data_IF_153808953096
#
_entry.id   IF_153808953096
#
_cell.length_a   1.000
_cell.length_b   1.000
_cell.length_c   1.000
_cell.angle_alpha   90.00
_cell.angle_beta   90.00
_cell.angle_gamma   90.00
#
_symmetry.space_group_name_H-M   'P 1'
#
loop_
_entity.id
_entity.type
_entity.pdbx_description
1 polymer ?
#
# COMPACT_ATOMS: atom_id res chain seq x y z
N UNK A 1 24.56 -4.37 26.93
CA UNK A 1 24.09 -5.53 26.41
C UNK A 1 23.23 -5.32 25.25
N UNK A 2 23.34 -5.41 23.96
CA UNK A 2 22.77 -5.30 22.81
C UNK A 2 21.36 -6.13 22.67
N UNK A 3 20.62 -5.90 23.45
CA UNK A 3 19.41 -6.46 23.73
C UNK A 3 19.05 -7.32 21.68
N UNK A 4 19.13 -8.61 21.04
CA UNK A 4 18.84 -8.88 20.71
C UNK A 4 17.26 -9.29 20.22
N UNK A 5 17.09 -7.88 18.82
CA UNK A 5 15.60 -7.97 19.23
C UNK A 5 15.50 -9.23 18.12
N UNK A 6 14.53 -10.42 18.75
CA UNK A 6 13.82 -11.46 17.49
C UNK A 6 13.16 -11.28 16.74
N UNK A 7 13.88 -11.00 15.69
CA UNK A 7 12.93 -11.16 14.58
C UNK A 7 11.67 -12.08 14.35
N UNK A 8 10.81 -12.37 14.05
CA UNK A 8 9.72 -12.83 14.13
C UNK A 8 9.75 -13.66 12.82
N UNK A 9 9.63 -14.70 12.46
CA UNK A 9 9.70 -15.75 11.52
C UNK A 9 8.53 -14.99 10.18
N UNK A 10 7.89 -13.89 10.62
CA UNK A 10 6.63 -13.68 9.53
C UNK A 10 7.60 -11.95 9.15
N UNK A 11 8.37 -11.21 9.95
CA UNK A 11 8.84 -10.11 9.64
C UNK A 11 9.75 -10.29 8.80
N UNK A 12 11.08 -11.56 8.95
CA UNK A 12 11.78 -11.76 7.75
C UNK A 12 11.46 -11.93 6.33
N UNK A 13 9.88 -12.85 6.18
CA UNK A 13 9.61 -12.52 4.91
C UNK A 13 8.74 -11.19 4.42
N UNK A 14 9.16 -10.25 5.11
CA UNK A 14 8.28 -8.71 4.39
C UNK A 14 9.71 -7.93 3.57
N UNK A 15 9.21 -7.49 1.91
CA UNK A 15 10.04 -7.14 1.27
C UNK A 15 10.44 -8.56 0.15
N UNK A 16 11.13 -8.26 -1.12
CA UNK A 16 11.59 -9.05 -1.96
C UNK A 16 10.38 -9.44 -2.57
N UNK A 17 9.15 -8.55 -2.95
CA UNK A 17 8.25 -9.15 -3.42
C UNK A 17 8.35 -9.14 -5.01
N UNK A 18 8.20 -10.30 -5.70
CA UNK A 18 8.44 -10.18 -7.29
C UNK A 18 8.15 -9.12 -7.88
N UNK A 19 8.89 -8.80 -9.15
CA UNK A 19 8.74 -7.83 -10.19
C UNK A 19 8.52 -8.86 -11.70
N UNK A 20 7.52 -8.97 -12.10
CA UNK A 20 7.07 -9.44 -13.15
C UNK A 20 6.35 -8.65 -14.57
N UNK A 21 7.34 -8.99 -15.62
CA UNK A 21 6.84 -8.69 -17.11
C UNK A 21 5.36 -8.10 -17.26
N UNK A 22 4.64 -7.71 -17.76
CA UNK A 22 3.45 -7.34 -18.35
C UNK A 22 3.63 -7.41 -19.53
N UNK A 23 3.45 -8.80 -20.15
CA UNK A 23 3.87 -8.81 -21.73
C UNK A 23 2.57 -8.35 -22.70
N UNK A 24 1.04 -8.79 -22.14
CA UNK A 24 0.19 -8.51 -22.76
C UNK A 24 -0.39 -6.97 -23.20
N UNK A 25 0.58 -5.98 -22.53
CA UNK A 25 0.68 -4.44 -22.15
C UNK A 25 2.15 -3.55 -22.72
N UNK A 26 3.05 -4.58 -22.60
CA UNK A 26 4.48 -4.39 -22.95
C UNK A 26 3.99 -4.39 -24.85
N UNK A 27 5.43 -3.18 -25.25
CA UNK A 27 5.62 -3.47 -27.04
C UNK A 27 6.81 -3.53 -26.87
N UNK A 28 7.91 -3.98 -28.26
CA UNK A 28 8.89 -3.77 -28.13
C UNK A 28 10.01 -3.42 -27.68
N UNK A 29 9.78 -1.70 -27.73
CA UNK A 29 10.52 -1.07 -26.84
C UNK A 29 10.22 -0.17 -25.91
N UNK A 30 9.01 -0.43 -25.08
CA UNK A 30 8.84 0.01 -24.28
C UNK A 30 8.44 -1.18 -23.17
N UNK A 31 9.02 -1.68 -21.76
CA UNK A 31 8.21 -2.78 -20.98
C UNK A 31 7.37 -2.21 -19.75
N UNK A 32 6.66 -2.60 -19.87
CA UNK A 32 5.77 -2.70 -18.41
C UNK A 32 6.13 -4.15 -16.98
N UNK A 33 6.64 -3.65 -16.07
CA UNK A 33 6.47 -4.41 -15.32
C UNK A 33 5.64 -3.95 -14.24
N UNK A 34 5.04 -4.63 -13.09
CA UNK A 34 4.28 -4.62 -12.29
C UNK A 34 5.02 -4.92 -10.89
N UNK A 35 5.22 -4.51 -9.81
CA UNK A 35 5.63 -4.99 -8.62
C UNK A 35 4.55 -5.16 -7.52
N UNK A 36 4.88 -6.72 -7.06
CA UNK A 36 3.65 -7.63 -6.89
C UNK A 36 3.71 -7.42 -5.24
N UNK A 37 3.07 -6.18 -4.53
CA UNK A 37 3.28 -6.26 -3.04
C UNK A 37 2.47 -7.24 -1.95
N UNK A 38 1.29 -7.80 -2.61
CA UNK A 38 0.66 -9.01 -2.18
C UNK A 38 1.19 -10.09 -1.63
N UNK A 39 2.68 -10.47 -2.23
CA UNK A 39 3.66 -10.91 -1.92
C UNK A 39 3.86 -10.60 -0.43
N UNK A 40 4.30 -10.08 0.04
CA UNK A 40 4.43 -9.95 1.71
C UNK A 40 3.59 -10.45 2.18
N UNK A 41 3.51 -10.93 4.21
CA UNK A 41 3.04 -11.94 4.83
C UNK A 41 1.23 -11.81 5.17
N UNK A 42 0.92 -10.38 4.83
CA UNK A 42 0.02 -9.62 5.32
C UNK A 42 -0.99 -9.12 3.77
N UNK A 43 -0.23 -9.14 3.30
CA UNK A 43 -0.73 -9.30 1.60
C UNK A 43 -0.89 -7.63 1.11
N UNK A 44 -0.09 -7.08 1.27
CA UNK A 44 0.07 -5.37 0.98
C UNK A 44 1.51 -4.72 0.84
N UNK A 45 1.60 -3.45 0.08
CA UNK A 45 2.62 -2.89 0.60
C UNK A 45 2.93 -2.50 1.77
N UNK A 46 2.04 -1.86 2.63
CA UNK A 46 1.43 -1.67 4.31
C UNK A 46 2.67 -2.54 5.15
N UNK A 47 2.67 -3.68 4.77
CA UNK A 47 3.37 -4.31 5.47
C UNK A 47 5.02 -3.94 6.20
N UNK A 48 5.56 -3.49 5.08
CA UNK A 48 7.10 -2.36 4.92
C UNK A 48 6.91 -1.16 5.68
N UNK A 49 5.73 -0.92 5.45
CA UNK A 49 5.70 0.73 6.37
C UNK A 49 5.06 0.35 8.11
N UNK A 50 4.02 -0.71 8.23
CA UNK A 50 4.18 -1.11 9.66
C UNK A 50 5.24 -1.64 10.08
N UNK A 51 5.91 -2.36 9.33
CA UNK A 51 7.56 -3.08 10.01
C UNK A 51 7.80 -2.41 10.41
N UNK A 52 8.54 -1.04 9.36
CA UNK A 52 9.20 -0.28 9.67
C UNK A 52 9.12 0.69 11.06
N UNK A 53 8.04 1.26 11.26
CA UNK A 53 7.40 1.84 12.27
C UNK A 53 7.34 1.38 13.32
N UNK A 54 7.21 -0.24 13.55
CA UNK A 54 7.32 -0.37 14.72
C UNK A 54 8.96 -0.87 15.25
N UNK A 55 9.50 -0.91 14.40
CA UNK A 55 10.88 -1.02 14.89
C UNK A 55 11.56 0.23 15.11
N UNK A 56 11.41 0.81 14.51
CA UNK A 56 11.97 2.49 15.11
C UNK A 56 11.29 2.61 16.40
N UNK A 57 10.15 2.77 16.57
CA UNK A 57 9.37 2.78 17.87
C UNK A 57 10.26 2.08 18.98
N UNK A 58 10.54 0.39 18.69
CA UNK A 58 11.40 -0.57 19.62
C UNK A 58 12.76 0.37 19.96
N UNK A 59 13.56 0.59 18.82
CA UNK A 59 14.49 1.17 18.43
C UNK A 59 14.96 2.61 19.62
N UNK A 60 13.85 3.65 19.69
CA UNK A 60 14.29 4.86 20.12
C UNK A 60 13.21 4.39 21.41
N UNK A 61 12.91 3.35 21.72
CA UNK A 61 12.40 3.07 23.11
C UNK A 61 10.97 3.69 23.47
N UNK A 62 10.00 4.01 22.44
CA UNK A 62 8.31 4.10 22.56
C UNK A 62 8.13 3.19 23.04
N UNK A 63 8.08 1.64 23.04
CA UNK A 63 7.32 0.69 23.02
C UNK A 63 8.00 0.02 23.39
N UNK A 64 7.13 -0.96 24.46
CA UNK A 64 7.58 -2.03 25.53
C UNK A 64 6.95 -3.41 25.41
N UNK A 65 7.49 -4.58 25.38
CA UNK A 65 6.34 -5.84 25.11
C UNK A 65 5.84 -5.82 26.33
N UNK A 66 4.60 -6.38 26.39
CA UNK A 66 3.74 -6.88 27.72
C UNK A 66 3.22 -5.28 28.38
N UNK A 67 3.40 -4.37 27.54
CA UNK A 67 3.23 -2.88 28.22
C UNK A 67 2.29 -2.37 27.08
N UNK A 68 2.94 -1.65 26.03
CA UNK A 68 2.41 -0.53 24.78
C UNK A 68 1.44 -1.49 24.27
N UNK A 69 0.44 -0.83 24.03
CA UNK A 69 -0.73 -1.12 23.15
C UNK A 69 -0.51 0.00 21.31
N UNK A 70 -0.57 -0.83 20.44
CA UNK A 70 -0.29 -0.51 19.43
C UNK A 70 -1.82 0.38 18.42
N UNK A 71 -1.94 1.72 18.24
CA UNK A 71 -3.39 2.13 17.92
C UNK A 71 -3.13 2.95 16.88
N UNK A 72 -3.90 3.09 15.97
CA UNK A 72 -3.58 3.59 14.48
C UNK A 72 -5.06 3.46 13.82
N UNK A 73 -5.69 5.05 13.42
CA UNK A 73 -6.39 5.32 12.55
C UNK A 73 -6.68 4.62 11.03
N UNK A 74 -7.29 3.85 10.29
CA UNK A 74 -6.77 3.12 9.10
C UNK A 74 -8.33 2.73 8.52
N UNK A 75 -8.34 2.61 7.48
CA UNK A 75 -9.41 1.58 6.65
C UNK A 75 -9.16 0.80 5.94
N UNK A 76 -7.87 -0.15 6.09
CA UNK A 76 -7.57 -0.94 5.42
C UNK A 76 -6.48 -1.69 5.76
N UNK A 77 -5.33 -1.78 4.31
CA UNK A 77 -4.27 -2.68 4.77
C UNK A 77 -3.37 -2.53 5.64
N UNK A 78 -3.22 -0.96 6.00
CA UNK A 78 -2.45 -0.77 7.26
C UNK A 78 -2.45 -0.91 8.48
N UNK A 79 -4.27 -0.96 9.10
CA UNK A 79 -4.33 -1.65 10.18
C UNK A 79 -4.17 -3.41 10.35
N UNK A 80 -4.60 -4.25 9.13
CA UNK A 80 -4.26 -5.46 8.69
C UNK A 80 -2.76 -6.13 8.82
N UNK A 81 -2.03 -5.33 8.26
CA UNK A 81 -0.53 -5.12 8.51
C UNK A 81 0.18 -4.91 9.93
N UNK A 82 -0.11 -3.77 10.33
CA UNK A 82 0.30 -3.36 11.95
C UNK A 82 -0.42 -4.76 12.84
N UNK A 83 -1.69 -5.08 12.60
CA UNK A 83 -2.33 -5.83 13.87
C UNK A 83 -1.09 -7.58 13.56
N UNK A 84 -1.25 -7.82 11.89
CA UNK A 84 -0.06 -8.62 11.94
C UNK A 84 0.97 -8.81 12.33
N UNK A 85 1.96 -7.85 12.28
CA UNK A 85 3.29 -7.59 12.37
C UNK A 85 3.38 -7.94 14.03
N UNK A 86 2.58 -6.63 14.81
CA UNK A 86 3.04 -6.32 15.86
C UNK A 86 2.10 -7.24 16.75
N UNK A 87 0.98 -8.11 16.61
CA UNK A 87 1.33 -9.04 17.64
C UNK A 87 1.67 -10.31 17.36
N UNK A 88 2.30 -10.71 16.44
CA UNK A 88 3.59 -11.59 15.69
C UNK A 88 5.10 -10.86 16.51
N UNK A 89 5.14 -10.01 17.05
CA UNK A 89 5.99 -9.37 17.41
C UNK A 89 5.71 -9.01 19.24
N UNK A 90 4.51 -9.75 19.60
CA UNK A 90 3.82 -9.70 21.14
C UNK A 90 3.33 -8.25 21.63
N UNK A 91 2.88 -7.66 20.42
CA UNK A 91 2.03 -6.14 21.13
C UNK A 91 0.65 -6.12 20.96
N UNK A 92 -0.25 -5.49 21.95
CA UNK A 92 -1.74 -5.54 21.39
C UNK A 92 -1.74 -4.58 20.50
N UNK A 93 -3.20 -4.40 19.83
CA UNK A 93 -3.57 -3.51 19.08
C UNK A 93 -4.82 -3.50 18.74
N UNK A 94 -4.83 -2.18 19.12
CA UNK A 94 -6.31 -1.54 18.50
C UNK A 94 -6.35 -0.56 17.41
N UNK A 95 -7.49 -0.71 16.74
CA UNK A 95 -7.61 -0.35 14.94
C UNK A 95 -8.58 0.84 15.17
N UNK A 96 -9.17 1.96 14.60
CA UNK A 96 -9.91 3.07 15.10
C UNK A 96 -10.45 2.72 13.34
N UNK A 97 -11.23 2.13 13.00
CA UNK A 97 -11.93 2.08 11.76
C UNK A 97 -13.29 2.62 11.04
N UNK A 98 -13.78 3.41 10.30
CA UNK A 98 -14.77 3.54 9.51
C UNK A 98 -15.91 2.17 9.50
N UNK A 99 -17.00 2.61 10.29
CA UNK A 99 -18.28 1.58 10.17
C UNK A 99 -18.87 0.61 8.54
N UNK A 100 -18.30 1.74 7.62
CA UNK A 100 -18.39 1.46 6.53
C UNK A 100 -17.28 0.43 5.83
N UNK A 101 -16.12 0.32 6.78
CA UNK A 101 -15.15 -0.71 6.27
C UNK A 101 -15.78 -2.21 6.23
N UNK A 102 -15.04 -2.95 5.25
CA UNK A 102 -15.96 -4.28 4.66
C UNK A 102 -16.30 -5.00 5.98
N UNK A 103 -16.77 -6.02 5.82
CA UNK A 103 -17.51 -7.38 6.47
C UNK A 103 -16.09 -8.40 6.77
N UNK A 104 -15.18 -8.36 5.46
CA UNK A 104 -14.24 -9.05 5.11
C UNK A 104 -13.06 -8.69 6.12
N UNK A 105 -12.83 -6.94 5.69
CA UNK A 105 -11.57 -6.55 6.57
C UNK A 105 -11.64 -6.61 7.82
N UNK A 106 -12.88 -6.39 8.16
CA UNK A 106 -13.10 -6.45 10.00
C UNK A 106 -12.96 -7.87 11.12
N UNK A 107 -13.44 -8.93 9.86
CA UNK A 107 -13.06 -9.99 9.98
C UNK A 107 -11.81 -10.64 9.98
N UNK A 108 -10.78 -10.13 9.21
CA UNK A 108 -9.20 -10.34 9.24
C UNK A 108 -8.83 -9.76 10.05
N UNK A 109 -9.31 -8.38 10.71
CA UNK A 109 -8.51 -7.76 12.12
C UNK A 109 -8.77 -8.79 12.83
N UNK A 110 -10.36 -8.95 13.17
CA UNK A 110 -10.55 -9.69 15.07
C UNK A 110 -9.81 -11.15 14.62
N UNK A 111 -9.69 -11.39 13.47
CA UNK A 111 -8.51 -12.96 13.44
C UNK A 111 -7.42 -12.47 13.61
N UNK A 112 -6.97 -11.58 13.28
CA UNK A 112 -5.08 -11.01 13.80
C UNK A 112 -4.86 -10.71 14.80
N UNK A 113 -6.39 -10.50 15.82
CA UNK A 113 -6.52 -10.27 17.09
C UNK A 113 -6.34 -8.86 17.31
N UNK A 114 -6.84 -8.17 16.35
CA UNK A 114 -7.07 -6.48 16.74
C UNK A 114 -8.08 -6.50 17.61
N UNK A 115 -8.22 -5.26 18.43
CA UNK A 115 -9.31 -4.67 19.55
C UNK A 115 -10.12 -3.32 17.95
N UNK A 116 -11.09 -3.80 17.77
CA UNK A 116 -11.89 -2.77 16.78
C UNK A 116 -12.49 -1.70 17.67
N UNK A 117 -12.55 -0.30 17.16
CA UNK A 117 -13.50 1.07 17.33
C UNK A 117 -13.91 1.36 16.31
N UNK A 118 -14.87 1.67 16.01
CA UNK A 118 -15.69 1.92 14.81
C UNK A 118 -15.88 3.52 14.69
N UNK A 119 -16.39 4.16 14.40
CA UNK A 119 -16.94 5.40 14.07
C UNK A 119 -16.97 5.69 12.78
N UNK A 120 -18.25 7.05 12.75
CA UNK A 120 -18.98 7.41 11.46
C UNK A 120 -18.70 8.13 10.21
N UNK A 121 -17.25 8.11 10.12
CA UNK A 121 -16.80 8.16 9.41
C UNK A 121 -16.65 7.41 7.58
N UNK A 122 -16.08 8.40 6.83
CA UNK A 122 -16.01 7.89 5.07
C UNK A 122 -14.69 7.20 4.88
N UNK A 123 -15.08 5.94 3.92
CA UNK A 123 -14.08 5.21 3.74
C UNK A 123 -12.49 6.00 3.23
N UNK A 124 -12.76 6.90 2.50
CA UNK A 124 -12.03 8.42 2.11
C UNK A 124 -12.43 9.59 2.65
N UNK A 125 -10.79 9.75 3.22
CA UNK A 125 -11.12 11.42 4.08
C UNK A 125 -10.87 12.65 3.15
N UNK A 126 -12.27 13.27 3.37
CA UNK A 126 -12.27 14.38 2.74
C UNK A 126 -12.10 15.57 3.41
N UNK A 127 -11.61 16.47 3.09
CA UNK A 127 -11.00 17.57 3.65
C UNK A 127 -12.43 18.36 4.20
N UNK A 128 -12.23 18.17 6.06
CA UNK A 128 -13.80 18.85 6.43
C UNK A 128 -14.59 17.85 6.99
N UNK A 129 -14.25 16.61 6.23
CA UNK A 129 -15.45 15.24 6.87
C UNK A 129 -15.00 13.87 7.20
N UNK A 130 -15.06 13.49 8.39
CA UNK A 130 -15.14 12.10 8.06
C UNK A 130 -14.24 11.35 8.84
N UNK A 131 -12.48 11.84 8.26
CA UNK A 131 -11.32 11.42 8.70
C UNK A 131 -11.11 11.84 9.85
N UNK A 132 -11.56 12.81 10.23
CA UNK A 132 -11.05 13.60 11.58
C UNK A 132 -11.28 13.03 12.47
N UNK A 133 -12.88 11.95 12.38
CA UNK A 133 -13.32 11.16 13.51
C UNK A 133 -12.39 9.97 14.22
N UNK A 134 -11.83 8.94 12.83
CA UNK A 134 -11.02 8.27 13.44
C UNK A 134 -9.77 8.70 14.07
N UNK A 135 -9.10 9.97 13.43
CA UNK A 135 -8.12 9.93 14.20
C UNK A 135 -8.10 11.04 15.16
N UNK A 136 -9.17 11.82 15.54
CA UNK A 136 -9.63 12.35 17.01
C UNK A 136 -9.90 11.03 18.05
N UNK A 137 -10.95 9.75 18.03
CA UNK A 137 -10.58 8.92 18.52
C UNK A 137 -9.36 7.98 18.59
N UNK A 138 -8.68 7.82 17.69
CA UNK A 138 -7.10 7.19 18.42
C UNK A 138 -6.40 8.29 19.31
N UNK A 139 -6.53 9.52 19.02
CA UNK A 139 -5.71 10.32 19.76
C UNK A 139 -6.28 10.54 21.28
N UNK A 140 -7.65 10.75 20.85
CA UNK A 140 -8.52 10.60 22.47
C UNK A 140 -8.60 9.59 23.11
N UNK A 141 -8.42 8.63 22.32
CA UNK A 141 -7.39 6.92 23.42
C UNK A 141 -6.36 7.00 23.99
N UNK A 142 -5.29 7.23 22.91
CA UNK A 142 -3.97 7.67 22.61
C UNK A 142 -3.44 8.40 23.84
N UNK A 143 -3.70 9.87 24.02
CA UNK A 143 -2.96 11.08 24.35
C UNK A 143 -2.73 10.95 25.71
N UNK A 144 -4.35 10.79 26.51
CA UNK A 144 -4.34 10.91 27.85
C UNK A 144 -3.63 9.56 28.52
N UNK A 145 -3.25 8.44 28.17
CA UNK A 145 -2.55 7.38 28.56
C UNK A 145 -1.25 7.47 27.17
N UNK A 146 -0.36 8.22 27.52
CA UNK A 146 1.29 7.71 26.45
C UNK A 146 1.93 7.07 27.23
N UNK A 147 1.93 6.53 28.59
CA UNK A 147 2.55 5.58 28.83
C UNK A 147 2.31 4.03 28.56
N UNK A 148 1.31 4.03 27.98
CA UNK A 148 0.34 2.75 27.42
C UNK A 148 0.55 2.63 26.04
N UNK A 149 -0.65 3.77 25.30
CA UNK A 149 -0.44 3.73 24.12
C UNK A 149 0.97 4.58 23.13
N UNK A 150 0.94 3.59 21.98
CA UNK A 150 1.51 4.39 21.02
C UNK A 150 0.97 4.28 19.31
N UNK A 151 0.60 5.86 19.16
CA UNK A 151 -0.12 5.69 17.39
C UNK A 151 1.43 5.74 16.72
N UNK A 152 1.09 4.99 15.40
CA UNK A 152 2.93 5.18 15.00
C UNK A 152 2.51 6.29 13.62
N UNK A 153 1.12 6.53 13.31
CA UNK A 153 0.86 7.63 12.82
C UNK A 153 1.30 7.68 11.53
N UNK A 154 0.99 6.83 10.13
CA UNK A 154 1.39 6.75 8.68
C UNK A 154 1.96 7.67 8.06
N UNK A 155 1.16 8.95 8.58
CA UNK A 155 1.01 10.14 7.69
C UNK A 155 2.09 11.12 7.85
N UNK A 156 2.76 10.92 9.12
CA UNK A 156 3.84 11.95 9.44
C UNK A 156 5.03 11.09 9.75
N UNK A 157 4.79 9.94 9.98
CA UNK A 157 6.44 9.02 10.43
C UNK A 157 7.29 8.81 9.62
N UNK A 158 8.28 9.23 9.26
CA UNK A 158 9.33 9.06 8.53
C UNK A 158 9.79 7.77 8.09
N UNK A 159 9.46 6.66 9.45
CA UNK A 159 9.82 5.28 9.20
C UNK A 159 9.10 4.27 8.16
N UNK A 160 8.07 5.07 7.76
CA UNK A 160 7.40 4.75 6.66
C UNK A 160 7.84 5.05 5.29
N UNK A 161 8.61 5.94 4.98
CA UNK A 161 9.50 6.51 4.18
C UNK A 161 10.73 6.08 3.87
N UNK A 162 11.25 5.28 4.58
CA UNK A 162 12.50 4.83 5.06
C UNK A 162 12.15 3.34 4.89
N UNK A 163 10.85 2.86 4.82
CA UNK A 163 10.80 1.77 4.90
C UNK A 163 10.68 1.15 2.87
N UNK A 164 10.54 2.28 2.70
CA UNK A 164 10.98 2.31 0.95
C UNK A 164 11.69 2.61 0.61
N UNK A 165 12.36 3.54 0.92
CA UNK A 165 14.33 4.11 0.74
C UNK A 165 15.03 2.71 0.69
N UNK A 166 14.85 2.37 2.10
CA UNK A 166 15.86 1.14 2.38
C UNK A 166 15.57 -0.41 1.90
N UNK A 167 13.96 -0.08 1.39
CA UNK A 167 13.83 -1.43 0.75
C UNK A 167 13.20 -1.40 -0.50
N UNK A 168 12.17 -1.04 -0.70
CA UNK A 168 11.38 -0.72 -2.11
C UNK A 168 12.16 -0.38 -3.53
N UNK A 169 12.81 0.95 -2.96
CA UNK A 169 14.17 1.57 -3.75
C UNK A 169 15.00 0.28 -4.42
N UNK A 170 15.64 -0.12 -2.78
CA UNK A 170 17.29 -1.13 -3.99
C UNK A 170 16.78 -2.23 -4.39
N UNK A 171 15.85 -3.06 -4.23
CA UNK A 171 14.93 -4.09 -4.82
C UNK A 171 14.58 -3.83 -6.22
N UNK A 172 14.08 -2.59 -6.45
CA UNK A 172 13.54 -2.20 -8.20
C UNK A 172 14.73 -1.90 -8.87
N UNK A 173 15.79 -1.42 -8.28
CA UNK A 173 16.83 -1.10 -8.84
C UNK A 173 17.74 -2.52 -9.15
N UNK A 174 18.22 -3.24 -8.17
CA UNK A 174 18.51 -4.39 -8.64
C UNK A 174 17.98 -5.60 -9.13
N UNK A 175 16.30 -5.66 -9.25
CA UNK A 175 15.75 -6.22 -9.91
C UNK A 175 14.98 -6.04 -11.53
N UNK A 176 15.77 -4.25 -11.60
CA UNK A 176 15.79 -3.85 -13.20
C UNK A 176 17.33 -3.99 -13.60
N UNK A 177 18.24 -4.33 -12.87
CA UNK A 177 19.68 -4.06 -13.10
C UNK A 177 19.84 -2.43 -13.05
N UNK A 178 19.52 -1.84 -12.50
CA UNK A 178 18.84 -0.21 -13.00
C UNK A 178 19.00 0.25 -14.52
N UNK A 179 18.02 -0.72 -15.34
CA UNK A 179 17.72 -0.06 -16.31
C UNK A 179 16.01 0.28 -16.21
N UNK A 180 15.91 0.57 -15.04
CA UNK A 180 14.15 1.34 -14.57
C UNK A 180 14.03 2.73 -15.32
N UNK A 181 13.33 3.53 -16.32
CA UNK A 181 13.10 4.47 -16.40
C UNK A 181 12.26 5.25 -16.37
N UNK A 182 11.26 4.93 -16.03
CA UNK A 182 9.85 5.31 -15.12
C UNK A 182 9.23 4.39 -13.97
N UNK A 183 9.36 5.30 -12.48
CA UNK A 183 8.65 4.72 -11.88
C UNK A 183 7.60 5.41 -11.18
N UNK A 184 6.30 4.48 -11.08
CA UNK A 184 4.73 4.61 -11.20
C UNK A 184 4.24 4.20 -9.88
N UNK A 185 3.35 4.83 -8.87
CA UNK A 185 2.77 4.34 -7.84
C UNK A 185 1.47 4.97 -7.72
N UNK A 186 0.79 4.73 -6.46
CA UNK A 186 -0.45 5.52 -6.42
C UNK A 186 -0.34 6.30 -4.91
N UNK A 187 -0.43 7.42 -4.81
CA UNK A 187 -0.33 8.21 -3.82
C UNK A 187 -1.49 7.87 -2.50
N UNK A 188 -1.37 7.53 -1.69
CA UNK A 188 -2.12 6.99 -0.08
C UNK A 188 -1.50 8.40 0.72
N UNK A 189 -0.67 7.57 1.33
CA UNK A 189 1.01 8.33 2.85
C UNK A 189 1.99 9.32 2.36
N UNK A 190 2.32 8.77 1.19
CA UNK A 190 3.39 9.12 -0.17
C UNK A 190 4.20 8.63 0.54
N UNK A 191 4.30 7.58 1.40
CA UNK A 191 5.72 6.86 2.13
C UNK A 191 6.49 5.83 0.64
N UNK A 192 5.72 5.16 -0.11
CA UNK A 192 5.93 4.59 -1.31
C UNK A 192 6.68 5.54 -2.49
N UNK A 193 5.97 6.35 -2.93
CA UNK A 193 6.30 7.42 -4.19
C UNK A 193 7.75 8.22 -3.57
N UNK A 194 7.59 8.20 -2.27
CA UNK A 194 8.71 9.56 -1.74
C UNK A 194 10.43 8.60 -1.74
N UNK A 195 9.86 7.70 -0.77
CA UNK A 195 10.68 6.80 -0.45
C UNK A 195 11.69 5.84 -1.72
N UNK A 196 10.62 5.12 -2.08
CA UNK A 196 11.73 4.76 -3.29
C UNK A 196 12.16 5.64 -4.74
N UNK A 197 11.04 6.77 -5.28
CA UNK A 197 11.50 8.03 -6.02
C UNK A 197 12.70 8.87 -5.29
N UNK A 198 13.16 8.76 -4.01
CA UNK A 198 14.27 9.54 -3.91
C UNK A 198 15.04 8.40 -4.12
N UNK A 199 15.32 7.37 -3.39
CA UNK A 199 16.32 6.19 -3.96
C UNK A 199 16.78 6.24 -5.45
N UNK A 200 15.69 6.24 -6.20
CA UNK A 200 15.83 5.95 -7.63
C UNK A 200 16.62 7.07 -8.59
N UNK A 201 16.36 8.23 -8.13
CA UNK A 201 16.61 9.35 -8.39
C UNK A 201 18.38 9.55 -8.19
N UNK A 202 18.49 9.19 -6.91
CA UNK A 202 20.07 9.15 -6.16
C UNK A 202 20.90 8.30 -7.09
N UNK A 203 20.74 7.43 -7.55
CA UNK A 203 21.08 6.10 -8.64
C UNK A 203 20.70 6.91 -9.91
N UNK A 204 20.07 7.11 -10.50
CA UNK A 204 19.78 7.72 -11.62
C UNK A 204 19.05 9.30 -11.65
N UNK A 205 18.90 10.24 -11.73
CA UNK A 205 18.78 11.65 -11.78
C UNK A 205 17.47 11.54 -12.90
N UNK A 206 17.44 10.63 -14.26
CA UNK A 206 16.95 11.24 -15.20
C UNK A 206 15.37 9.95 -14.99
N UNK A 207 15.37 9.13 -13.91
CA UNK A 207 14.60 8.52 -13.47
C UNK A 207 13.06 9.40 -13.38
N UNK A 208 12.08 9.16 -14.46
CA UNK A 208 10.76 10.04 -13.84
C UNK A 208 10.16 9.43 -12.89
N UNK A 209 9.23 9.86 -11.78
CA UNK A 209 8.51 9.41 -10.89
C UNK A 209 6.79 10.04 -11.02
N UNK A 210 6.08 9.62 -11.04
CA UNK A 210 5.12 9.69 -11.69
C UNK A 210 4.12 9.54 -10.70
N UNK A 211 3.36 10.08 -9.86
CA UNK A 211 2.16 10.07 -9.03
C UNK A 211 0.57 9.55 -9.20
N UNK A 212 0.14 8.26 -8.78
CA UNK A 212 -0.65 8.70 -9.49
C UNK A 212 -2.20 8.65 -8.34
N UNK A 213 -2.94 9.55 -8.30
CA UNK A 213 -4.05 9.88 -7.44
C UNK A 213 -5.12 9.62 -7.97
N UNK A 214 -6.05 9.47 -7.35
CA UNK A 214 -8.10 9.53 -7.68
C UNK A 214 -8.21 10.37 -8.34
N UNK A 215 -9.38 10.26 -9.38
CA UNK A 215 -10.48 11.27 -9.47
C UNK A 215 -11.19 11.50 -8.01
N UNK A 216 -12.23 13.03 -8.23
CA UNK A 216 -12.67 13.32 -6.76
C UNK A 216 -14.27 12.40 -7.00
N UNK A 217 -14.54 11.99 -5.44
CA UNK A 217 -15.40 10.99 -5.00
C UNK A 217 -15.19 9.24 -5.45
N UNK A 218 -13.91 9.03 -5.47
CA UNK A 218 -13.49 7.65 -6.10
C UNK A 218 -13.56 6.70 -5.09
N UNK A 219 -14.02 5.61 -5.70
CA UNK A 219 -13.88 3.87 -4.93
C UNK A 219 -12.64 3.23 -4.99
N UNK A 220 -11.20 4.10 -5.27
CA UNK A 220 -10.26 3.09 -5.00
C UNK A 220 -9.63 3.33 -3.91
N UNK A 221 -10.03 2.46 -3.13
CA UNK A 221 -9.44 2.36 -1.69
C UNK A 221 -7.61 2.21 -1.67
N UNK A 222 -6.60 3.26 -1.02
CA UNK A 222 -5.81 3.31 -0.69
C UNK A 222 -5.11 4.29 -1.71
N UNK A 223 -5.49 5.37 -2.29
CA UNK A 223 -5.59 6.33 -3.29
C UNK A 223 -6.22 7.27 -2.10
N UNK A 224 -5.84 8.71 -2.58
CA UNK A 224 -6.12 10.13 -2.68
C UNK A 224 -6.50 10.64 -3.50
N UNK A 225 -7.17 11.71 -3.20
CA UNK A 225 -7.03 12.68 -4.29
C UNK A 225 -7.09 14.37 -3.33
N UNK A 226 -5.92 15.10 -3.51
CA UNK A 226 -5.46 16.07 -3.47
C UNK A 226 -5.98 17.31 -3.44
N UNK A 227 -6.93 17.19 -4.06
CA UNK A 227 -8.03 18.33 -3.90
C UNK A 227 -9.42 18.03 -3.29
N UNK A 228 -9.48 16.77 -2.81
CA UNK A 228 -10.22 16.38 -1.59
C UNK A 228 -10.27 16.45 -0.60
N UNK A 229 -8.78 16.06 -0.34
CA UNK A 229 -8.02 15.63 1.33
C UNK A 229 -6.71 16.36 1.04
N UNK A 230 -6.46 16.19 2.48
CA UNK A 230 -5.06 16.93 2.56
C UNK A 230 -3.89 16.13 2.24
N UNK A 231 -2.71 16.84 1.78
CA UNK A 231 -1.57 16.12 1.39
C UNK A 231 -0.81 15.47 3.02
N UNK A 232 -0.50 14.36 3.12
CA UNK A 232 0.28 13.97 4.72
C UNK A 232 1.64 14.84 4.19
N UNK A 233 1.77 15.07 5.41
CA UNK A 233 3.33 15.85 6.19
C UNK A 233 4.51 15.00 5.20
N UNK A 234 4.10 13.76 5.74
CA UNK A 234 5.46 12.75 4.96
C UNK A 234 5.68 13.38 3.42
N UNK A 235 4.33 13.43 3.04
CA UNK A 235 4.78 13.15 1.49
C UNK A 235 5.43 14.94 0.92
N UNK A 236 4.62 16.20 1.77
CA UNK A 236 4.66 17.11 1.58
C UNK A 236 6.17 17.80 1.72
N UNK A 237 6.83 17.32 2.29
CA UNK A 237 8.66 17.56 2.90
C UNK A 237 9.12 16.33 1.84
N UNK A 238 8.64 16.42 0.53
CA UNK A 238 9.61 15.48 -0.47
C UNK A 238 8.69 14.98 -1.95
N UNK A 239 7.31 16.39 -1.78
CA UNK A 239 7.05 16.14 -2.68
C UNK A 239 7.54 16.70 -4.26
N UNK A 240 8.97 17.39 -4.02
CA UNK A 240 9.40 17.60 -5.56
C UNK A 240 9.87 16.55 -6.00
N UNK A 241 9.79 15.36 -5.45
CA UNK A 241 10.60 13.71 -6.24
C UNK A 241 9.59 13.36 -7.30
N UNK A 242 8.10 14.36 -7.12
CA UNK A 242 7.41 13.84 -7.96
C UNK A 242 7.60 14.29 -9.49
N UNK A 243 8.08 14.20 -10.55
CA UNK A 243 7.91 14.85 -12.22
C UNK A 243 6.72 15.00 -12.58
N UNK A 244 5.83 14.29 -12.85
CA UNK A 244 4.90 14.08 -13.46
C UNK A 244 3.32 13.64 -12.05
N UNK A 245 1.88 14.09 -12.69
CA UNK A 245 0.77 13.64 -12.18
C UNK A 245 -0.14 12.65 -13.13
N UNK A 246 -0.76 12.19 -12.53
CA UNK A 246 -1.79 11.11 -13.17
C UNK A 246 -3.01 11.33 -12.15
N UNK A 247 -4.55 11.58 -12.83
CA UNK A 247 -5.68 11.55 -11.90
C UNK A 247 -6.22 10.17 -12.69
N UNK A 248 -6.15 8.93 -11.86
CA UNK A 248 -7.43 8.29 -12.08
C UNK A 248 -8.97 7.50 -12.26
N UNK A 249 -9.25 7.53 -13.39
CA UNK A 249 -10.92 7.15 -12.82
C UNK A 249 -11.34 5.83 -12.42
N UNK A 250 -12.13 5.62 -11.61
CA UNK A 250 -13.17 4.31 -11.41
C UNK A 250 -12.91 3.52 -12.38
N UNK A 251 -13.97 4.21 -13.74
CA UNK A 251 -14.00 3.45 -15.00
C UNK A 251 -12.63 2.45 -15.19
N UNK A 252 -11.60 3.15 -15.49
CA UNK A 252 -10.56 3.04 -15.91
C UNK A 252 -10.11 1.50 -15.63
N UNK A 253 -9.74 1.92 -14.32
CA UNK A 253 -9.27 1.49 -12.71
C UNK A 253 -10.23 -0.01 -13.22
N UNK A 254 -10.79 0.03 -12.97
CA UNK A 254 -12.14 -1.35 -12.84
C UNK A 254 -11.87 -1.89 -13.90
N UNK A 255 -11.90 -1.83 -15.34
CA UNK A 255 -11.53 -1.95 -16.62
C UNK A 255 -10.54 -2.91 -17.03
N UNK A 256 -8.94 -2.31 -16.55
CA UNK A 256 -7.78 -2.57 -15.80
C UNK A 256 -7.54 -3.81 -15.04
N UNK A 257 -8.31 -3.74 -13.98
CA UNK A 257 -8.09 -5.04 -12.84
C UNK A 257 -9.15 -6.19 -13.77
N UNK A 258 -10.26 -5.90 -14.73
CA UNK A 258 -10.61 -6.97 -15.06
C UNK A 258 -9.68 -7.66 -16.51
N UNK A 259 -9.02 -6.81 -17.33
CA UNK A 259 -8.01 -6.74 -18.39
C UNK A 259 -6.52 -7.56 -17.96
N UNK A 260 -6.06 -7.43 -16.31
CA UNK A 260 -4.98 -7.70 -15.96
C UNK A 260 -5.70 -9.27 -15.59
N UNK A 261 -6.69 -9.88 -15.05
CA UNK A 261 -7.00 -11.36 -14.51
C UNK A 261 -7.46 -11.84 -15.93
N UNK A 262 -7.61 -11.09 -17.03
CA UNK A 262 -7.70 -11.95 -18.16
C UNK A 262 -6.13 -12.01 -18.70
N UNK A 263 -5.54 -11.30 -19.11
CA UNK A 263 -4.38 -11.28 -20.01
C UNK A 263 -2.94 -11.84 -19.20
N UNK A 264 -3.27 -11.18 -17.64
CA UNK A 264 -1.98 -12.11 -16.69
C UNK A 264 -2.26 -12.69 -15.98
N UNK A 265 -3.15 -13.38 -15.77
CA UNK A 265 -3.52 -14.00 -14.82
C UNK A 265 -3.11 -13.38 -13.17
N UNK A 266 -3.46 -12.00 -13.21
CA UNK A 266 -3.31 -10.85 -12.11
C UNK A 266 -4.79 -10.70 -11.20
N UNK A 267 -4.56 -11.12 -10.68
CA UNK A 267 -6.25 -10.45 -9.61
C UNK A 267 -5.44 -9.39 -8.69
N UNK A 268 -5.68 -8.36 -9.19
CA UNK A 268 -4.92 -6.98 -8.07
C UNK A 268 -6.23 -6.47 -7.91
N UNK A 269 -6.03 -5.40 -6.59
CA UNK A 269 -6.53 -4.32 -5.93
C UNK A 269 -7.05 -3.57 -6.91
N UNK A 270 -8.25 -2.73 -6.70
CA UNK A 270 -8.69 -1.10 -7.97
C UNK A 270 -7.42 -0.15 -7.55
N UNK A 271 -7.02 0.00 -6.65
CA UNK A 271 -5.24 0.92 -7.26
C UNK A 271 -4.23 0.47 -8.16
N UNK A 272 -4.11 -0.92 -7.99
CA UNK A 272 -3.22 -1.44 -9.21
C UNK A 272 -3.72 -1.24 -10.48
N UNK A 273 -5.07 -1.26 -10.93
CA UNK A 273 -5.78 -1.09 -12.38
C UNK A 273 -5.74 0.98 -12.42
N UNK A 274 -5.45 1.42 -11.45
CA UNK A 274 -5.04 2.89 -11.54
C UNK A 274 -3.58 2.81 -11.88
N UNK A 275 -3.10 2.28 -11.23
CA UNK A 275 -0.96 2.49 -11.40
C UNK A 275 -0.90 1.85 -13.06
N UNK A 276 -1.81 0.86 -13.32
CA UNK A 276 -1.51 0.55 -14.71
C UNK A 276 -1.98 1.19 -15.81
N UNK A 277 -3.14 2.27 -15.73
CA UNK A 277 -3.79 3.07 -16.72
C UNK A 277 -2.74 4.02 -16.83
N UNK A 278 -2.13 4.98 -15.95
CA UNK A 278 -0.79 5.63 -15.98
C UNK A 278 0.23 5.00 -16.42
N UNK A 279 0.55 3.73 -16.26
CA UNK A 279 1.70 2.80 -17.12
C UNK A 279 1.50 2.88 -18.78
N UNK A 280 0.00 2.79 -19.03
CA UNK A 280 -0.10 2.47 -20.55
C UNK A 280 -0.18 4.04 -20.84
N UNK A 281 -0.64 5.27 -20.38
CA UNK A 281 -0.29 6.39 -20.71
C UNK A 281 1.15 6.46 -20.99
N UNK A 282 1.69 6.51 -20.50
CA UNK A 282 3.55 6.83 -19.86
C UNK A 282 3.89 6.05 -21.00
N UNK A 283 3.74 4.44 -21.14
CA UNK A 283 4.13 3.51 -22.72
C UNK A 283 3.85 4.32 -23.77
N UNK A 284 2.42 4.95 -24.09
CA UNK A 284 2.37 5.72 -25.39
C UNK A 284 3.10 7.04 -25.79
N UNK A 285 3.56 7.57 -24.58
CA UNK A 285 4.13 8.98 -24.86
C UNK A 285 5.55 8.62 -25.04
N UNK A 286 6.31 7.45 -24.66
CA UNK A 286 7.99 7.35 -24.58
C UNK A 286 8.05 6.64 -26.20
N UNK A 287 9.26 6.75 -26.76
CA UNK A 287 9.76 5.83 -27.54
C UNK A 287 10.36 4.26 -27.09
N UNK A 288 11.06 4.46 -25.96
CA UNK A 288 11.69 3.61 -25.24
C UNK A 288 11.48 3.59 -23.53
N UNK A 289 11.53 2.53 -23.23
CA UNK A 289 11.76 2.47 -21.46
C UNK A 289 11.72 1.36 -21.12
N UNK A 290 11.85 1.38 -19.38
CA UNK A 290 11.37 0.15 -18.44
C UNK A 290 10.58 1.26 -17.58
N UNK A 291 9.46 0.50 -17.70
CA UNK A 291 8.37 1.21 -16.87
C UNK A 291 8.09 0.34 -15.73
N UNK A 292 7.86 0.83 -14.55
CA UNK A 292 7.85 -0.03 -13.19
C UNK A 292 6.54 0.44 -12.62
N UNK A 293 5.41 -0.15 -12.38
CA UNK A 293 4.14 0.49 -11.53
C UNK A 293 3.93 -0.62 -10.31
N UNK A 294 3.98 -0.01 -8.75
CA UNK A 294 3.72 -0.62 -7.35
C UNK A 294 2.05 -1.30 -7.96
N UNK A 295 2.39 -2.62 -7.56
CA UNK A 295 1.04 -3.15 -7.63
C UNK A 295 0.53 -3.36 -5.69
N UNK A 296 -0.30 -2.49 -4.99
CA UNK A 296 -0.64 -2.64 -3.93
C UNK A 296 -0.79 -3.61 -3.34
N UNK A 297 -1.59 -4.40 -3.74
CA UNK A 297 -2.41 -5.38 -2.91
C UNK A 297 -3.25 -6.11 -3.81
N UNK A 298 -3.80 -7.43 -2.98
CA UNK A 298 -4.53 -8.17 -4.19
C UNK A 298 -5.77 -8.41 -4.21
N UNK A 299 -6.77 -8.40 -5.15
CA UNK A 299 -7.93 -8.45 -5.19
C UNK A 299 -8.66 -9.72 -4.89
N UNK A 300 -8.48 -10.60 -4.23
CA UNK A 300 -9.38 -11.02 -3.26
C UNK A 300 -10.03 -10.53 -2.28
N UNK A 301 -9.55 -9.18 -1.43
CA UNK A 301 -10.00 -8.37 -0.45
C UNK A 301 -10.89 -7.58 -0.83
N UNK A 302 -11.25 -7.43 -2.09
CA UNK A 302 -12.41 -6.30 -2.84
C UNK A 302 -12.90 -7.46 -3.49
N UNK A 303 -13.74 -8.72 -3.01
CA UNK A 303 -14.57 -9.60 -3.76
C UNK A 303 -16.04 -8.68 -4.31
N UNK A 304 -16.50 -8.47 -2.91
CA UNK A 304 -17.54 -7.66 -2.69
C UNK A 304 -18.02 -6.07 -3.69
N UNK A 305 -16.56 -5.82 -3.68
CA UNK A 305 -16.74 -4.30 -4.23
C UNK A 305 -16.70 -4.60 -5.94
N UNK A 306 -15.98 -5.74 -6.20
CA UNK A 306 -16.00 -6.19 -7.68
C UNK A 306 -17.33 -6.57 -8.14
N UNK A 307 -18.25 -7.29 -7.23
CA UNK A 307 -19.53 -7.67 -7.82
C UNK A 307 -20.22 -6.65 -7.92
N UNK A 308 -20.63 -5.45 -6.49
CA UNK A 308 -20.77 -4.45 -6.67
C UNK A 308 -21.19 -3.91 -7.99
N UNK A 309 -19.60 -3.42 -8.60
CA UNK A 309 -19.63 -2.50 -9.55
C UNK A 309 -19.14 -3.52 -11.09
N UNK A 310 -19.68 -5.11 -11.20
CA UNK A 310 -19.48 -5.68 -12.38
C UNK A 310 -18.21 -5.82 -12.74
N UNK A 311 -17.22 -5.64 -11.71
CA UNK A 311 -15.63 -5.80 -12.82
C UNK A 311 -15.40 -6.89 -12.92
N UNK A 312 -15.96 -8.12 -12.13
CA UNK A 312 -16.06 -9.30 -12.38
C UNK A 312 -17.22 -9.99 -11.42
N UNK A 313 -17.76 -10.83 -12.86
CA UNK A 313 -18.81 -12.27 -12.32
C UNK A 313 -18.39 -13.11 -11.02
N UNK A 314 -19.16 -13.89 -10.47
CA UNK A 314 -18.92 -14.83 -9.77
C UNK A 314 -17.59 -16.14 -10.61
N UNK A 315 -18.32 -16.05 -11.77
CA UNK A 315 -17.22 -17.48 -12.38
C UNK A 315 -15.82 -16.57 -13.06
N UNK A 316 -15.44 -15.25 -13.44
CA UNK A 316 -14.74 -14.28 -13.61
C UNK A 316 -13.88 -14.22 -12.54
N UNK A 317 -14.58 -14.10 -11.15
CA UNK A 317 -14.00 -13.67 -10.00
C UNK A 317 -13.27 -15.20 -9.57
N UNK A 318 -13.62 -16.53 -9.44
CA UNK A 318 -13.68 -17.73 -9.20
C UNK A 318 -12.23 -18.21 -9.74
N UNK A 319 -12.48 -18.22 -11.70
CA UNK A 319 -11.20 -18.08 -12.52
C UNK A 319 -9.86 -17.35 -12.24
N UNK A 320 -10.16 -15.90 -11.73
CA UNK A 320 -9.26 -15.35 -11.59
C UNK A 320 -8.47 -15.57 -10.55
N UNK A 321 -8.95 -15.75 -9.23
CA UNK A 321 -8.57 -16.73 -7.63
C UNK A 321 -7.96 -17.77 -8.14
N UNK A 322 -8.53 -18.63 -8.86
CA UNK A 322 -7.71 -20.35 -9.16
C UNK A 322 -6.22 -19.61 -9.70
N UNK A 323 -6.57 -18.82 -10.68
CA UNK A 323 -5.49 -18.51 -11.72
C UNK A 323 -4.15 -17.90 -10.91
N UNK A 324 -4.36 -16.75 -9.66
CA UNK A 324 -3.39 -16.43 -8.83
C UNK A 324 -2.87 -17.15 -7.80
N UNK A 325 -3.66 -17.99 -7.52
CA UNK A 325 -3.12 -19.06 -6.50
C UNK A 325 -1.85 -19.91 -7.34
N UNK A 326 -2.05 -20.22 -8.79
CA UNK A 326 -1.51 -20.71 -9.05
C UNK A 326 0.47 -19.82 -9.62
N UNK A 327 0.14 -18.67 -9.81
CA UNK A 327 1.50 -17.61 -10.08
C UNK A 327 1.90 -17.44 -8.61
N UNK A 328 1.03 -17.30 -7.49
CA UNK A 328 2.04 -17.35 -5.85
C UNK A 328 2.76 -18.53 -5.54
N UNK A 329 2.69 -19.96 -6.42
CA UNK A 329 3.20 -21.16 -6.30
C UNK A 329 4.47 -21.11 -6.79
N UNK A 330 4.71 -20.05 -8.14
CA UNK A 330 5.93 -20.40 -8.75
C UNK A 330 6.88 -19.18 -7.91
N UNK A 331 6.59 -18.84 -7.15
CA UNK A 331 7.50 -17.61 -6.26
C UNK A 331 7.80 -18.04 -4.68
N UNK A 332 7.31 -19.05 -4.37
CA UNK A 332 6.99 -19.65 -2.86
C UNK A 332 7.38 -21.34 -3.59
#
# INVERSE_FOLDING_TARGET
MTSTISESQVTKKIGNTPLIELSSFSTENVKLFAKLEWYNPFGSVKDRAAYWMIKDAERKHLIKKDKSIIIEPTSGNTGIALTGISSSMGYKVEIVIPEKVSAETKSILKNLGATIHETSDDLCPRVGAGTDQSIALARAISIPRPDIYYMPNQYENDANYLAHYEGTGPELWNQTDGKITHFITGCGTGGTITGTGVYLKEKNPKIKVVAVQAQKNHLLQGLRNFEESSMPDLFKRRENVVDEWFTATNKDSFALVKELAKKENILAGPSSGSVLSAMLETRDKIEKGLVVGIFADDGRKFKSLYKEYNVLNEEEYVKAVQNAKSLSKLFY
#
